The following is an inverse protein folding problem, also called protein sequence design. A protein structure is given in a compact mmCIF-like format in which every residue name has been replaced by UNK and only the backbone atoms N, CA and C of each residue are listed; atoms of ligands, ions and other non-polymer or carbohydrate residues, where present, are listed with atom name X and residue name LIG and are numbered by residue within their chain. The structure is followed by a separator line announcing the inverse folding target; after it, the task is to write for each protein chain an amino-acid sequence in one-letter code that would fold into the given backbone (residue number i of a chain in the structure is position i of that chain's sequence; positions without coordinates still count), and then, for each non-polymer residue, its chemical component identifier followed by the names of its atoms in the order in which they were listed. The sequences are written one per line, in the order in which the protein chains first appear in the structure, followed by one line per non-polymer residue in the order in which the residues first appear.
data_IF_947241152676
#
_entry.id   IF_947241152676
#
_cell.length_a   1.000
_cell.length_b   1.000
_cell.length_c   1.000
_cell.angle_alpha   90.00
_cell.angle_beta   90.00
_cell.angle_gamma   90.00
#
_symmetry.space_group_name_H-M   'P 1'
#
loop_
_entity.id
_entity.type
_entity.pdbx_description
1 polymer ?
#
# COMPACT_ATOMS: atom_id res chain seq x y z
N UNK A 1 6.43 11.56 0.18
CA UNK A 1 5.25 12.08 0.97
C UNK A 1 4.59 10.86 2.28
N UNK A 2 4.19 11.48 2.94
CA UNK A 2 3.37 10.44 4.20
C UNK A 2 2.59 11.65 5.04
N UNK A 3 2.02 12.48 4.59
CA UNK A 3 1.33 13.34 5.14
C UNK A 3 1.95 14.45 6.46
N UNK A 4 3.16 14.04 6.29
CA UNK A 4 3.68 15.38 7.57
C UNK A 4 4.95 15.97 7.06
N UNK A 5 4.70 17.11 6.84
CA UNK A 5 3.38 17.93 7.26
C UNK A 5 2.00 17.55 5.92
N UNK A 6 1.01 18.18 6.56
CA UNK A 6 -0.49 17.60 5.60
C UNK A 6 0.14 17.77 4.39
N UNK A 7 0.53 19.04 3.84
CA UNK A 7 1.00 19.19 2.62
C UNK A 7 1.87 18.14 1.97
N UNK A 8 2.16 17.09 2.26
CA UNK A 8 3.19 16.53 1.66
C UNK A 8 2.23 15.02 1.58
N UNK A 9 0.97 15.36 1.24
CA UNK A 9 0.12 13.72 0.88
C UNK A 9 0.38 13.74 -0.44
N UNK A 10 0.43 12.51 -1.05
CA UNK A 10 0.40 12.16 -2.50
C UNK A 10 -0.74 11.27 -2.79
N UNK A 11 -0.94 10.85 -3.98
CA UNK A 11 -2.25 9.84 -4.71
C UNK A 11 -2.59 9.12 -3.61
N UNK A 12 -3.74 8.09 -3.83
CA UNK A 12 -4.16 7.40 -2.99
C UNK A 12 -3.41 5.81 -3.05
N UNK A 13 -2.86 5.35 -2.44
CA UNK A 13 -2.00 3.77 -2.75
C UNK A 13 -2.79 3.14 -3.51
N UNK A 14 -3.76 3.20 -3.19
CA UNK A 14 -4.77 2.04 -3.45
C UNK A 14 -5.35 1.96 -4.46
N UNK A 15 -4.99 3.14 -5.68
CA UNK A 15 -5.12 3.44 -7.21
C UNK A 15 -3.92 2.71 -7.74
N UNK A 16 -2.97 2.60 -7.06
CA UNK A 16 -1.12 2.05 -7.80
C UNK A 16 -1.53 0.91 -7.81
N UNK A 17 -1.64 0.10 -6.95
CA UNK A 17 -2.11 -1.44 -6.61
C UNK A 17 -3.02 -1.95 -5.62
N UNK A 18 -3.56 -3.12 -6.24
CA UNK A 18 -4.84 -4.09 -5.63
C UNK A 18 -4.57 -4.38 -4.23
N UNK A 19 -3.37 -4.66 -4.00
CA UNK A 19 -2.87 -5.79 -2.60
C UNK A 19 -3.37 -4.57 -1.43
N UNK A 20 -3.35 -2.98 -1.10
CA UNK A 20 -3.41 -2.03 -0.56
C UNK A 20 -4.96 -2.36 -0.24
N UNK A 21 -5.88 -2.36 -1.63
CA UNK A 21 -7.58 -2.17 -1.13
C UNK A 21 -8.13 -3.44 -1.05
N UNK A 22 -7.33 -4.62 -1.50
CA UNK A 22 -7.61 -5.99 -1.28
C UNK A 22 -7.19 -5.81 0.61
N UNK A 23 -6.28 -5.51 1.03
CA UNK A 23 -5.86 -5.52 2.29
C UNK A 23 -7.04 -5.01 3.70
N UNK A 24 -7.29 -3.77 2.99
CA UNK A 24 -8.43 -2.59 3.06
C UNK A 24 -9.45 -3.40 4.18
N UNK A 25 -9.88 -3.66 2.87
CA UNK A 25 -11.26 -4.69 2.23
C UNK A 25 -11.30 -5.78 3.29
N UNK A 26 -10.22 -6.34 3.38
CA UNK A 26 -10.11 -8.10 4.17
C UNK A 26 -10.25 -7.69 5.66
N UNK A 27 -9.22 -6.54 5.90
CA UNK A 27 -9.28 -6.53 7.68
C UNK A 27 -10.04 -5.97 8.33
N UNK A 28 -11.33 -5.07 7.53
CA UNK A 28 -13.02 -4.60 7.96
C UNK A 28 -13.48 -5.83 7.43
N UNK A 29 -13.69 -6.48 6.68
CA UNK A 29 -14.71 -7.60 6.70
C UNK A 29 -14.81 -8.53 7.68
N UNK A 30 -15.74 -8.26 8.74
CA UNK A 30 -15.75 -9.19 10.36
C UNK A 30 -16.35 -10.68 9.64
N UNK A 31 -16.40 -10.98 8.59
CA UNK A 31 -16.69 -12.44 8.63
C UNK A 31 -15.78 -13.04 7.26
N UNK A 32 -14.38 -12.44 7.88
CA UNK A 32 -12.88 -12.93 6.62
C UNK A 32 -13.14 -13.85 7.52
N UNK A 33 -13.30 -15.44 6.85
CA UNK A 33 -12.39 -16.53 7.11
C UNK A 33 -11.00 -16.22 7.69
N UNK A 34 -10.78 -16.78 8.84
CA UNK A 34 -9.42 -17.03 9.46
C UNK A 34 -8.73 -18.49 9.27
N UNK A 35 -7.69 -18.13 9.04
CA UNK A 35 -6.99 -20.01 8.61
C UNK A 35 -6.97 -20.53 9.73
N UNK A 36 -6.95 -21.78 9.97
CA UNK A 36 -6.47 -22.42 11.35
C UNK A 36 -5.02 -22.35 11.85
N UNK A 37 -4.69 -22.35 10.94
CA UNK A 37 -2.72 -22.11 10.86
C UNK A 37 -2.47 -20.46 11.40
N UNK A 38 -3.50 -19.28 11.47
CA UNK A 38 -3.29 -18.22 11.66
C UNK A 38 -4.00 -17.97 13.67
N UNK A 39 -5.06 -18.95 12.82
CA UNK A 39 -5.76 -18.56 14.60
C UNK A 39 -5.29 -19.14 15.94
N UNK A 40 -4.21 -20.14 15.04
CA UNK A 40 -3.04 -20.81 16.31
C UNK A 40 -2.46 -20.54 17.01
N UNK A 41 -1.59 -19.48 15.64
CA UNK A 41 -0.96 -18.61 15.91
C UNK A 41 -0.34 -17.12 16.70
N UNK A 42 -1.91 -16.62 16.60
CA UNK A 42 -1.70 -15.28 17.00
C UNK A 42 -1.66 -15.37 18.19
N UNK A 43 -2.00 -16.19 18.99
CA UNK A 43 -1.76 -15.88 20.74
C UNK A 43 -0.59 -15.72 21.63
N UNK A 44 0.35 -16.73 20.28
CA UNK A 44 1.48 -16.81 20.70
C UNK A 44 2.19 -15.32 20.45
N UNK A 45 2.13 -15.14 19.15
CA UNK A 45 2.20 -13.47 18.85
C UNK A 45 2.11 -12.33 19.53
N UNK A 46 0.36 -12.46 20.53
CA UNK A 46 -0.51 -11.60 21.04
C UNK A 46 0.75 -11.46 22.60
N UNK A 47 1.22 -12.54 23.08
CA UNK A 47 1.77 -12.75 24.14
C UNK A 47 3.35 -12.03 24.18
N UNK A 48 3.71 -12.30 23.03
CA UNK A 48 5.05 -12.10 22.95
C UNK A 48 5.08 -10.39 22.38
N UNK A 49 4.26 -9.59 21.94
CA UNK A 49 4.29 -7.96 21.32
C UNK A 49 3.48 -7.78 23.14
N UNK A 50 3.06 -8.29 23.47
CA UNK A 50 2.11 -7.70 24.86
C UNK A 50 3.22 -7.49 26.24
N UNK A 51 4.80 -8.07 26.08
CA UNK A 51 5.20 -8.58 26.64
C UNK A 51 6.67 -7.45 26.67
N UNK A 52 7.14 -7.17 28.03
CA UNK A 52 8.02 -6.05 28.34
C UNK A 52 9.64 -7.25 28.25
N UNK A 53 10.48 -5.85 27.61
CA UNK A 53 11.92 -6.47 27.17
C UNK A 53 12.19 -5.43 27.30
N UNK A 54 13.89 -6.19 28.00
CA UNK A 54 15.01 -4.86 28.33
C UNK A 54 15.54 -4.12 27.44
N UNK A 55 15.50 -4.70 26.27
CA UNK A 55 16.10 -4.06 25.25
C UNK A 55 14.94 -4.16 24.04
N UNK A 56 15.56 -3.06 22.42
CA UNK A 56 14.82 -3.39 21.52
C UNK A 56 15.16 -4.18 20.69
N UNK A 57 16.38 -4.79 20.74
CA UNK A 57 17.04 -5.62 19.89
C UNK A 57 15.99 -7.63 20.40
N UNK A 58 15.75 -7.69 21.81
CA UNK A 58 15.40 -8.58 21.99
C UNK A 58 13.91 -8.20 21.80
N UNK A 59 12.88 -7.49 22.03
CA UNK A 59 11.65 -7.11 21.53
C UNK A 59 11.89 -7.79 20.05
N UNK A 60 12.53 -7.63 18.87
CA UNK A 60 11.92 -7.31 18.00
C UNK A 60 12.67 -8.74 17.19
N UNK A 61 13.94 -9.87 18.06
CA UNK A 61 14.34 -10.61 17.87
C UNK A 61 12.79 -11.57 18.27
N UNK A 62 12.61 -11.44 19.49
CA UNK A 62 11.49 -12.16 19.56
C UNK A 62 9.93 -12.35 18.71
N UNK A 63 9.95 -10.91 18.26
CA UNK A 63 9.20 -10.81 17.03
C UNK A 63 8.93 -11.17 15.52
N UNK A 64 9.99 -11.21 15.07
CA UNK A 64 10.85 -11.90 14.21
C UNK A 64 10.63 -13.69 13.96
N UNK A 65 11.07 -14.18 15.49
CA UNK A 65 10.82 -15.16 15.80
C UNK A 65 10.02 -15.91 15.04
N UNK A 66 8.82 -15.80 15.75
CA UNK A 66 7.41 -16.28 15.75
C UNK A 66 6.58 -15.21 14.37
N UNK A 67 6.92 -14.19 13.55
CA UNK A 67 6.79 -14.62 12.08
C UNK A 67 7.33 -15.12 11.35
N UNK A 68 8.27 -15.58 11.71
CA UNK A 68 9.46 -16.45 10.78
C UNK A 68 8.91 -17.64 10.91
N UNK A 69 7.84 -18.24 11.88
CA UNK A 69 7.31 -19.35 11.64
C UNK A 69 6.22 -19.63 10.96
N UNK A 70 5.65 -18.36 10.07
CA UNK A 70 4.92 -18.37 8.85
C UNK A 70 5.29 -17.77 7.62
N UNK A 71 6.14 -16.86 7.58
CA UNK A 71 6.84 -15.99 6.86
C UNK A 71 8.33 -15.82 6.65
N UNK A 72 9.00 -16.29 5.52
CA UNK A 72 10.56 -15.97 5.35
C UNK A 72 10.98 -14.38 5.56
N UNK A 73 11.39 -14.27 6.56
CA UNK A 73 12.13 -13.01 6.92
C UNK A 73 13.63 -12.84 7.08
N UNK A 74 14.04 -12.05 6.61
CA UNK A 74 15.43 -11.77 6.48
C UNK A 74 15.83 -10.59 7.06
N UNK A 75 17.14 -10.19 7.36
CA UNK A 75 17.80 -9.21 8.00
C UNK A 75 18.91 -8.91 7.20
N UNK A 76 18.84 -7.15 7.11
CA UNK A 76 19.43 -6.29 5.68
C UNK A 76 19.87 -5.54 6.68
N UNK A 77 21.34 -5.51 6.31
CA UNK A 77 22.25 -4.68 6.49
C UNK A 77 22.40 -3.42 5.34
N UNK A 78 22.45 -2.44 5.97
CA UNK A 78 23.16 -1.44 4.53
C UNK A 78 23.85 -0.61 5.26
N UNK A 79 25.34 -0.60 4.71
CA UNK A 79 26.05 0.84 4.79
C UNK A 79 25.50 2.24 4.14
N UNK A 80 25.11 3.04 4.90
CA UNK A 80 25.46 4.62 4.43
C UNK A 80 26.70 5.08 3.38
N UNK A 81 26.57 6.02 3.08
CA UNK A 81 27.79 6.59 2.38
C UNK A 81 29.11 6.68 3.60
N UNK A 82 28.22 7.60 4.69
CA UNK A 82 29.68 7.12 5.72
C UNK A 82 30.43 6.07 6.23
N UNK A 83 29.96 4.98 5.74
CA UNK A 83 30.07 3.60 6.05
C UNK A 83 29.03 2.95 7.54
N UNK A 84 29.13 3.71 7.86
CA UNK A 84 27.73 3.45 9.06
C UNK A 84 27.01 2.27 8.59
N UNK A 85 26.89 1.05 9.35
CA UNK A 85 25.54 0.24 9.23
C UNK A 85 24.58 0.50 9.63
N UNK A 86 23.17 0.63 8.74
CA UNK A 86 21.94 0.93 8.81
C UNK A 86 21.36 -0.69 8.48
N UNK A 87 20.52 -1.60 10.20
CA UNK A 87 19.54 -2.44 9.69
C UNK A 87 18.11 -2.03 9.51
N UNK A 88 17.38 -2.84 8.89
CA UNK A 88 16.26 -2.95 9.18
C UNK A 88 15.80 -3.86 9.62
N UNK A 89 14.87 -3.72 10.49
CA UNK A 89 14.40 -5.17 11.55
C UNK A 89 13.67 -6.23 10.84
N UNK A 90 13.88 -6.26 9.59
CA UNK A 90 12.92 -7.04 8.51
C UNK A 90 12.65 -7.29 7.30
N UNK A 91 13.25 -7.74 6.55
CA UNK A 91 12.41 -7.73 5.22
C UNK A 91 11.48 -9.18 4.58
N UNK A 92 10.64 -9.08 4.05
CA UNK A 92 10.06 -9.92 3.80
C UNK A 92 10.13 -9.40 1.71
N UNK A 93 10.73 -11.08 1.72
CA UNK A 93 11.01 -10.70 -0.09
C UNK A 93 10.59 -12.01 -0.84
N UNK A 94 10.34 -12.09 -1.87
CA UNK A 94 10.51 -12.90 -2.86
C UNK A 94 11.00 -12.37 -4.18
N UNK A 95 11.16 -13.85 -4.71
CA UNK A 95 12.17 -13.86 -6.23
C UNK A 95 11.28 -13.59 -7.56
N UNK A 96 11.97 -12.92 -8.47
CA UNK A 96 11.62 -12.81 -9.57
C UNK A 96 12.39 -13.35 -10.64
N UNK A 97 11.52 -14.42 -11.35
CA UNK A 97 12.29 -15.29 -12.34
C UNK A 97 13.41 -15.86 -12.08
N UNK A 98 13.59 -16.03 -10.62
CA UNK A 98 14.83 -16.82 -9.97
C UNK A 98 15.93 -15.88 -9.62
N UNK A 99 15.99 -14.66 -9.88
CA UNK A 99 17.22 -13.70 -10.46
C UNK A 99 17.17 -12.20 -9.72
N UNK A 100 16.04 -11.64 -9.38
CA UNK A 100 16.28 -10.28 -8.59
C UNK A 100 15.35 -10.70 -7.35
N UNK A 101 15.38 -9.89 -6.66
CA UNK A 101 14.29 -10.10 -5.07
C UNK A 101 13.97 -8.74 -5.33
N UNK A 102 12.21 -9.20 -4.84
CA UNK A 102 11.92 -7.98 -4.78
C UNK A 102 11.20 -7.87 -3.50
N UNK A 103 10.93 -6.87 -2.44
CA UNK A 103 10.81 -6.39 -1.07
C UNK A 103 9.20 -6.16 -1.32
N UNK A 104 8.21 -7.49 -0.44
CA UNK A 104 7.29 -7.08 -0.67
C UNK A 104 6.56 -6.48 1.15
N UNK A 105 7.10 -6.86 1.91
CA UNK A 105 7.24 -5.95 3.46
C UNK A 105 8.51 -5.39 4.21
N UNK A 106 8.26 -4.49 4.69
CA UNK A 106 9.55 -4.03 5.71
C UNK A 106 9.08 -4.21 6.96
N UNK A 107 10.20 -4.74 8.02
CA UNK A 107 9.45 -4.21 9.34
C UNK A 107 9.91 -3.04 10.16
N UNK A 108 9.54 -2.56 10.61
CA UNK A 108 10.16 -1.34 11.47
C UNK A 108 9.53 -1.17 13.08
N UNK A 109 11.06 -1.36 14.04
CA UNK A 109 10.67 -1.78 15.38
C UNK A 109 11.51 -0.37 16.41
N UNK A 110 10.53 -0.19 17.50
CA UNK A 110 11.00 0.22 18.65
C UNK A 110 10.46 -0.44 19.76
N UNK A 111 11.38 -0.48 20.78
CA UNK A 111 11.27 -1.08 22.56
C UNK A 111 9.53 -0.63 22.87
N UNK A 112 9.83 0.54 22.82
CA UNK A 112 8.26 1.17 23.54
C UNK A 112 7.82 2.67 22.67
N UNK A 113 6.99 3.45 23.15
CA UNK A 113 6.67 4.70 21.98
C UNK A 113 7.53 5.45 22.68
N UNK A 114 8.05 6.39 21.61
CA UNK A 114 9.22 7.27 21.97
C UNK A 114 10.96 6.94 22.57
N UNK A 115 10.52 5.95 22.12
CA UNK A 115 12.28 4.81 22.39
C UNK A 115 12.93 5.35 20.91
N UNK A 116 14.23 4.43 21.15
CA UNK A 116 15.17 4.58 19.41
C UNK A 116 15.32 5.92 18.89
N UNK A 117 15.30 7.43 19.46
CA UNK A 117 14.88 8.40 18.71
C UNK A 117 14.47 8.91 16.96
N UNK A 118 13.71 8.28 16.83
CA UNK A 118 12.45 8.04 15.38
C UNK A 118 11.94 7.29 15.47
N UNK A 119 10.76 7.81 15.10
CA UNK A 119 9.30 7.32 15.13
C UNK A 119 9.30 5.67 13.52
N UNK A 120 8.87 4.56 14.45
CA UNK A 120 8.93 3.28 13.09
C UNK A 120 8.41 3.40 11.75
N UNK A 121 7.59 4.60 12.23
CA UNK A 121 6.84 4.63 10.39
C UNK A 121 7.85 5.35 9.40
N UNK A 122 8.75 6.56 10.07
CA UNK A 122 9.52 7.66 9.36
C UNK A 122 10.53 6.27 8.84
N UNK A 123 11.37 5.77 10.14
CA UNK A 123 11.96 4.60 9.13
C UNK A 123 12.01 4.26 8.60
N UNK A 124 11.32 2.87 8.55
CA UNK A 124 10.52 2.10 7.95
C UNK A 124 10.58 2.60 6.38
N UNK A 125 9.70 3.69 6.23
CA UNK A 125 9.68 4.86 5.10
C UNK A 125 11.11 4.85 4.42
N UNK A 126 11.73 5.66 5.29
CA UNK A 126 12.88 5.48 4.90
C UNK A 126 13.99 4.50 4.42
N UNK A 127 14.15 3.20 4.93
CA UNK A 127 14.61 2.15 4.71
C UNK A 127 13.87 1.66 2.97
N UNK A 128 12.37 1.40 3.10
CA UNK A 128 11.50 1.61 1.59
C UNK A 128 12.37 2.11 0.01
N UNK A 129 12.18 3.61 0.88
CA UNK A 129 13.00 4.52 -0.02
C UNK A 129 14.29 4.34 -0.57
N UNK A 130 15.42 3.80 0.34
CA UNK A 130 16.63 3.69 0.31
C UNK A 130 17.23 2.41 -0.75
N UNK A 131 16.17 1.08 -0.23
CA UNK A 131 16.34 0.04 -0.90
C UNK A 131 15.84 0.32 -2.33
N UNK A 132 14.54 0.68 -2.11
CA UNK A 132 13.90 0.86 -3.80
C UNK A 132 14.63 2.07 -4.78
N UNK A 133 15.41 2.77 -4.09
CA UNK A 133 16.73 3.73 -4.80
C UNK A 133 17.66 3.10 -5.43
N UNK A 134 18.18 1.88 -5.16
CA UNK A 134 19.77 1.50 -5.27
C UNK A 134 19.43 0.74 -6.37
N UNK A 135 20.61 1.13 -7.35
CA UNK A 135 21.15 0.71 -8.48
C UNK A 135 20.60 -0.73 -8.95
N UNK A 136 20.46 -1.68 -7.98
CA UNK A 136 20.18 -3.00 -8.00
C UNK A 136 18.86 -3.47 -8.29
N UNK A 137 18.12 -2.01 -7.43
CA UNK A 137 16.93 -2.26 -7.52
C UNK A 137 16.00 -1.74 -9.00
N UNK A 138 17.03 -1.02 -9.96
CA UNK A 138 16.32 -0.02 -11.25
C UNK A 138 15.82 -0.96 -12.15
N UNK A 139 16.04 -2.21 -12.14
CA UNK A 139 15.22 -2.96 -13.74
C UNK A 139 13.90 -2.96 -12.87
N UNK A 140 13.63 -3.71 -11.41
CA UNK A 140 12.47 -3.80 -10.88
C UNK A 140 11.37 -2.21 -10.62
N UNK A 141 11.99 -1.33 -10.56
CA UNK A 141 11.26 0.14 -10.40
C UNK A 141 11.04 0.48 -11.99
N UNK A 142 12.28 0.15 -12.38
CA UNK A 142 11.64 0.32 -14.12
C UNK A 142 9.95 -0.14 -14.67
N UNK A 143 10.27 -1.30 -14.17
CA UNK A 143 8.90 -1.75 -14.60
C UNK A 143 7.55 -1.85 -13.65
N UNK A 144 7.34 -1.42 -12.40
CA UNK A 144 6.56 -1.07 -11.44
C UNK A 144 6.67 0.26 -10.79
N UNK A 145 5.53 -0.16 -9.54
CA UNK A 145 5.58 1.12 -8.81
C UNK A 145 6.17 0.81 -7.47
N UNK A 146 6.90 -0.64 -7.63
CA UNK A 146 7.54 -1.29 -6.44
C UNK A 146 6.51 -1.29 -5.10
N UNK A 147 5.12 -1.85 -5.20
CA UNK A 147 4.68 -1.69 -3.67
C UNK A 147 5.07 -2.58 -2.88
N UNK A 148 5.19 -2.04 -1.65
CA UNK A 148 5.72 -2.80 -0.45
C UNK A 148 4.92 -2.15 0.83
N UNK A 149 4.36 -3.32 1.55
CA UNK A 149 3.80 -3.04 2.95
C UNK A 149 5.10 -2.57 3.98
N UNK A 150 4.76 -1.91 4.94
CA UNK A 150 5.89 -1.56 6.03
C UNK A 150 4.95 -1.64 7.29
N UNK A 151 5.64 -2.22 8.26
CA UNK A 151 5.22 -3.28 9.32
C UNK A 151 5.66 -2.25 10.61
N UNK A 152 5.13 -1.76 11.35
CA UNK A 152 5.89 -1.31 12.65
C UNK A 152 5.13 -1.68 13.76
N UNK A 153 6.40 -1.64 14.25
CA UNK A 153 5.97 -2.17 15.82
C UNK A 153 6.51 -0.99 17.12
N UNK A 154 5.61 -0.22 18.03
CA UNK A 154 6.63 0.07 18.75
C UNK A 154 6.25 0.01 20.29
N UNK A 155 6.73 -0.98 21.59
CA UNK A 155 6.05 -1.77 22.16
C UNK A 155 5.24 -3.22 21.78
N UNK A 156 3.69 -2.99 22.29
CA UNK A 156 2.72 -3.38 21.66
C UNK A 156 1.79 -2.91 20.89
N UNK A 157 2.42 -1.92 20.07
CA UNK A 157 1.55 -0.65 19.00
C UNK A 157 2.13 -1.74 17.82
N UNK A 158 1.24 -2.03 17.17
CA UNK A 158 1.31 -2.41 15.77
C UNK A 158 0.41 -1.38 15.03
N UNK A 159 1.09 -0.93 13.54
CA UNK A 159 0.32 -0.43 12.39
C UNK A 159 1.12 -0.95 11.06
N UNK A 160 0.43 -1.17 10.21
CA UNK A 160 0.29 -0.94 8.76
C UNK A 160 0.59 -0.07 8.00
N UNK A 161 1.58 0.14 6.72
CA UNK A 161 1.40 1.09 6.10
C UNK A 161 1.60 0.31 4.67
N UNK A 162 1.11 0.97 3.65
CA UNK A 162 2.10 0.86 1.96
C UNK A 162 2.53 2.08 1.77
N UNK A 163 3.50 1.35 0.84
CA UNK A 163 4.07 2.43 0.40
C UNK A 163 4.46 2.04 -1.39
N UNK A 164 4.39 3.17 -2.41
CA UNK A 164 4.54 3.33 -3.41
C UNK A 164 5.70 4.42 -4.20
N UNK A 165 6.58 3.51 -5.00
CA UNK A 165 7.55 4.53 -5.70
C UNK A 165 7.18 4.92 -7.42
N UNK A 166 6.54 6.43 -7.18
CA UNK A 166 6.49 6.72 -8.46
C UNK A 166 7.36 7.88 -9.00
N UNK A 167 7.17 9.18 -9.53
CA UNK A 167 8.18 9.87 -9.61
C UNK A 167 8.69 10.55 -8.22
N UNK A 168 7.91 10.17 -6.92
CA UNK A 168 8.31 10.25 -5.67
C UNK A 168 7.82 8.78 -4.49
N UNK A 169 8.40 8.78 -3.79
CA UNK A 169 8.15 7.96 -2.66
C UNK A 169 6.35 8.54 -1.75
N UNK A 170 5.69 7.13 -1.88
CA UNK A 170 4.15 7.81 -1.45
C UNK A 170 4.13 6.85 -0.43
N UNK A 171 3.73 6.91 0.87
CA UNK A 171 3.71 6.31 2.04
C UNK A 171 2.16 6.57 2.98
N UNK A 172 1.40 5.92 3.15
CA UNK A 172 0.07 6.23 3.65
C UNK A 172 -0.20 4.68 4.79
N UNK A 173 -0.89 5.26 5.70
CA UNK A 173 -1.21 4.23 6.90
C UNK A 173 -2.24 3.57 6.37
N UNK A 174 -1.98 2.18 6.32
CA UNK A 174 -3.58 1.24 6.19
C UNK A 174 -3.85 0.92 7.18
N UNK A 175 -3.71 1.15 8.48
CA UNK A 175 -4.47 0.63 9.94
C UNK A 175 -4.37 1.68 10.90
N UNK A 176 -5.07 1.92 11.51
CA UNK A 176 -4.55 2.94 12.77
C UNK A 176 -3.27 1.89 13.34
N UNK A 177 -2.95 2.59 14.55
CA UNK A 177 -2.62 1.91 15.59
C UNK A 177 -2.96 1.36 16.60
N UNK A 178 -3.15 -0.31 16.52
CA UNK A 178 -3.14 -1.58 16.94
C UNK A 178 -2.88 -2.10 18.34
N UNK A 179 -3.90 -1.72 19.38
CA UNK A 179 -3.21 -2.18 20.61
C UNK A 179 -2.85 -4.03 20.83
N UNK A 180 -1.87 -4.51 21.13
CA UNK A 180 -1.52 -6.18 21.26
C UNK A 180 -1.85 -6.45 22.96
N UNK A 181 -2.35 -5.43 23.77
CA UNK A 181 -2.55 -5.67 25.12
C UNK A 181 -4.10 -5.75 24.76
N UNK A 182 -5.03 -7.18 24.68
CA UNK A 182 -5.74 -7.45 24.58
C UNK A 182 -6.52 -8.42 25.53
N UNK A 183 -7.72 -8.23 26.38
CA UNK A 183 -8.41 -9.34 26.93
C UNK A 183 -8.07 -10.39 26.12
N UNK A 184 -7.82 -11.55 26.35
CA UNK A 184 -7.80 -12.83 25.22
C UNK A 184 -9.44 -13.32 25.25
N UNK A 185 -9.89 -13.43 26.42
CA UNK A 185 -11.20 -13.65 26.50
C UNK A 185 -12.01 -12.73 25.80
N UNK A 186 -11.84 -11.98 25.09
CA UNK A 186 -12.95 -10.86 24.20
C UNK A 186 -12.18 -11.24 22.67
N UNK A 187 -13.41 -11.69 22.22
CA UNK A 187 -13.15 -12.31 20.79
C UNK A 187 -12.98 -11.44 19.97
N UNK A 188 -14.20 -10.27 20.09
CA UNK A 188 -13.38 -8.84 19.54
C UNK A 188 -12.67 -8.67 19.25
N UNK A 189 -11.21 -8.32 20.25
CA UNK A 189 -10.27 -8.10 20.09
C UNK A 189 -9.42 -8.79 20.01
N UNK A 190 -9.59 -10.46 19.92
CA UNK A 190 -8.61 -11.27 19.69
C UNK A 190 -9.10 -11.65 17.61
N UNK A 191 -9.58 -11.14 17.22
CA UNK A 191 -10.00 -11.98 16.11
C UNK A 191 -10.00 -10.54 15.26
N UNK A 192 -9.97 -9.24 15.98
CA UNK A 192 -9.15 -7.59 14.92
C UNK A 192 -8.16 -8.01 14.75
N UNK A 193 -7.43 -8.59 15.83
CA UNK A 193 -5.79 -9.46 15.33
C UNK A 193 -6.05 -10.23 14.64
N UNK A 194 -6.30 -11.08 14.67
CA UNK A 194 -6.70 -12.71 13.40
C UNK A 194 -6.21 -12.07 11.75
N UNK A 195 -8.09 -10.97 12.15
CA UNK A 195 -8.19 -10.28 10.61
C UNK A 195 -7.17 -9.33 9.99
N UNK A 196 -5.95 -8.24 11.17
CA UNK A 196 -4.98 -7.98 10.66
C UNK A 196 -3.89 -9.17 9.62
N UNK A 197 -3.83 -9.79 10.59
CA UNK A 197 -2.45 -11.41 10.10
C UNK A 197 -3.51 -11.85 9.37
N UNK A 198 -4.65 -11.83 8.80
CA UNK A 198 -4.83 -12.58 7.66
C UNK A 198 -5.06 -12.11 6.26
N UNK A 199 -5.51 -10.40 6.91
CA UNK A 199 -5.15 -9.63 5.94
C UNK A 199 -3.76 -9.62 5.02
N UNK A 200 -2.63 -9.78 6.01
CA UNK A 200 -1.39 -9.67 5.71
C UNK A 200 -0.87 -10.63 4.98
N UNK A 201 -1.74 -11.66 4.87
CA UNK A 201 -1.13 -12.98 4.74
C UNK A 201 -1.49 -13.05 3.20
N UNK A 202 -2.74 -12.20 2.80
CA UNK A 202 -3.60 -12.45 1.24
C UNK A 202 -2.61 -11.22 1.11
N UNK A 203 -2.08 -10.34 1.94
CA UNK A 203 -1.52 -9.16 1.21
C UNK A 203 -0.28 -9.86 0.65
N UNK A 204 0.41 -10.54 1.40
CA UNK A 204 1.82 -11.22 0.90
C UNK A 204 1.87 -12.12 -0.31
N UNK A 205 0.56 -12.81 -0.21
CA UNK A 205 0.48 -13.66 -1.56
C UNK A 205 0.00 -12.90 -2.96
N UNK A 206 -0.74 -11.80 -2.95
CA UNK A 206 -0.78 -11.15 -3.51
C UNK A 206 0.19 -10.42 -4.41
N UNK A 207 0.93 -9.95 -3.21
CA UNK A 207 2.27 -9.14 -3.73
C UNK A 207 2.96 -10.02 -4.21
N UNK A 208 3.81 -11.10 -3.69
CA UNK A 208 4.23 -12.51 -4.21
C UNK A 208 4.06 -12.61 -5.75
N UNK A 209 2.96 -12.69 -5.71
CA UNK A 209 1.92 -13.05 -7.08
C UNK A 209 2.32 -12.10 -8.13
N UNK A 210 2.19 -10.89 -7.55
CA UNK A 210 2.49 -10.21 -8.69
C UNK A 210 4.16 -9.60 -8.80
N UNK A 211 4.89 -9.48 -8.56
CA UNK A 211 6.00 -9.75 -8.67
C UNK A 211 6.97 -10.91 -9.47
N UNK A 212 6.49 -12.07 -8.80
CA UNK A 212 6.15 -13.21 -9.89
C UNK A 212 6.19 -13.14 -11.36
N UNK A 213 5.44 -11.97 -11.75
CA UNK A 213 4.59 -12.11 -13.12
C UNK A 213 5.04 -10.76 -13.47
N UNK A 214 5.81 -10.00 -12.67
CA UNK A 214 6.26 -8.53 -13.24
C UNK A 214 6.97 -8.78 -14.50
N UNK A 215 6.93 -7.87 -15.59
CA UNK A 215 7.65 -7.93 -17.05
C UNK A 215 8.59 -7.44 -16.10
N UNK A 216 10.03 -7.49 -16.52
CA UNK A 216 11.58 -6.58 -16.39
C UNK A 216 11.25 -6.10 -17.61
N UNK A 217 11.84 -4.55 -17.45
CA UNK A 217 12.51 -3.47 -18.39
C UNK A 217 13.61 -2.83 -18.01
N UNK A 218 14.63 -2.68 -18.59
CA UNK A 218 15.46 -1.69 -18.67
C UNK A 218 15.59 -0.36 -18.23
N UNK A 219 13.77 -0.01 -19.31
CA UNK A 219 14.08 1.16 -19.53
C UNK A 219 12.76 1.41 -18.44
N UNK A 220 12.62 2.62 -17.65
CA UNK A 220 11.05 3.10 -17.29
C UNK A 220 10.42 3.13 -17.86
N UNK A 221 9.30 2.17 -17.63
CA UNK A 221 7.76 2.69 -17.67
C UNK A 221 7.05 3.53 -17.21
N UNK A 222 6.38 4.58 -18.23
CA UNK A 222 5.40 5.19 -17.53
C UNK A 222 3.99 5.16 -16.83
N UNK A 223 3.36 3.56 -17.14
CA UNK A 223 2.89 3.29 -16.67
C UNK A 223 2.93 3.09 -15.30
N UNK A 224 4.02 3.07 -14.84
CA UNK A 224 4.31 2.92 -12.98
C UNK A 224 4.22 3.98 -12.77
N UNK A 225 3.79 5.06 -12.92
CA UNK A 225 3.29 6.67 -12.20
C UNK A 225 2.39 6.91 -12.31
N UNK A 226 1.45 6.26 -13.09
CA UNK A 226 -0.28 6.15 -13.11
C UNK A 226 -1.05 4.95 -12.59
N UNK A 227 -2.20 5.41 -12.14
CA UNK A 227 -3.18 4.02 -11.08
C UNK A 227 -3.10 3.16 -12.14
N UNK A 228 -3.19 1.82 -11.78
CA UNK A 228 -3.12 0.73 -12.38
C UNK A 228 -4.49 0.76 -13.33
N UNK A 229 -5.61 1.12 -13.22
CA UNK A 229 -6.59 1.06 -13.70
C UNK A 229 -7.11 1.81 -14.77
N UNK A 230 -7.10 1.46 -16.12
CA UNK A 230 -6.99 1.74 -17.24
C UNK A 230 -8.71 1.52 -18.14
N UNK A 231 -9.42 0.98 -17.80
CA UNK A 231 -10.82 0.39 -17.87
C UNK A 231 -12.21 1.54 -17.26
N UNK A 232 -13.06 2.09 -17.79
CA UNK A 232 -14.26 2.32 -17.38
C UNK A 232 -15.16 1.52 -17.87
N UNK A 233 -16.13 1.17 -16.94
CA UNK A 233 -17.52 0.02 -17.20
C UNK A 233 -17.44 -0.84 -17.65
N UNK A 234 -18.39 -1.32 -17.36
CA UNK A 234 -18.59 -3.01 -17.56
C UNK A 234 -19.34 -3.48 -19.40
N UNK A 235 -18.95 -4.43 -19.56
CA UNK A 235 -20.11 -4.94 -21.21
C UNK A 235 -19.90 -4.00 -22.32
N UNK A 236 -20.82 -3.77 -22.39
CA UNK A 236 -21.14 -3.27 -23.88
C UNK A 236 -20.78 -1.47 -23.71
N UNK A 237 -21.10 -1.10 -22.39
CA UNK A 237 -20.44 0.17 -22.03
C UNK A 237 -19.25 0.45 -21.53
N UNK A 238 -18.11 -0.37 -21.60
CA UNK A 238 -16.80 -0.57 -21.00
C UNK A 238 -15.79 0.05 -22.19
N UNK A 239 -15.37 0.97 -21.94
CA UNK A 239 -14.00 1.07 -22.32
C UNK A 239 -12.55 1.54 -21.90
N UNK A 240 -11.43 1.23 -22.78
CA UNK A 240 -10.61 1.94 -22.21
C UNK A 240 -9.82 2.82 -22.68
N UNK A 241 -8.46 3.49 -21.56
CA UNK A 241 -8.36 4.50 -21.73
C UNK A 241 -6.44 4.56 -21.73
N UNK A 242 -5.96 5.08 -22.40
CA UNK A 242 -3.85 5.35 -21.41
C UNK A 242 -3.72 6.36 -20.81
N UNK A 243 -3.48 6.84 -19.68
CA UNK A 243 -2.96 8.11 -19.35
C UNK A 243 -1.52 9.31 -19.84
N UNK A 244 -1.94 10.09 -19.82
CA UNK A 244 -0.75 10.97 -20.27
C UNK A 244 -0.19 11.60 -19.46
N UNK A 245 -0.65 12.62 -18.55
CA UNK A 245 -0.27 13.45 -17.22
C UNK A 245 -1.19 13.80 -16.22
N UNK A 246 -0.70 13.87 -15.22
CA UNK A 246 -1.04 14.86 -14.30
C UNK A 246 -1.67 16.08 -14.75
N UNK A 247 -3.15 16.27 -14.36
CA UNK A 247 -3.43 17.56 -15.00
C UNK A 247 -3.12 18.77 -14.15
N UNK A 248 -2.49 18.72 -12.97
CA UNK A 248 -2.20 19.53 -11.75
C UNK A 248 -1.09 18.93 -11.36
N UNK A 249 -0.08 19.55 -11.01
CA UNK A 249 1.18 19.68 -10.53
C UNK A 249 1.00 19.45 -8.75
N UNK A 250 -0.55 19.07 -7.94
CA UNK A 250 -0.80 19.43 -7.10
C UNK A 250 -1.35 17.82 -6.77
N UNK A 251 -0.45 17.16 -5.87
CA UNK A 251 -0.02 15.73 -5.46
C UNK A 251 -1.30 14.89 -4.40
N UNK A 252 -2.30 16.38 -4.00
CA UNK A 252 -3.26 15.56 -3.32
C UNK A 252 -4.79 15.85 -3.95
N UNK A 253 -4.43 15.91 -5.52
CA UNK A 253 -5.92 15.68 -6.16
C UNK A 253 -5.74 14.69 -7.05
N UNK A 254 -5.71 13.47 -7.15
CA UNK A 254 -5.75 11.79 -7.97
C UNK A 254 -6.83 12.57 -9.37
N UNK A 255 -6.11 13.58 -10.28
CA UNK A 255 -6.80 14.13 -11.57
C UNK A 255 -5.23 13.88 -12.43
N UNK A 256 -5.97 12.75 -13.67
CA UNK A 256 -4.97 12.65 -14.75
C UNK A 256 -5.86 12.82 -16.36
N UNK A 257 -4.88 13.56 -17.21
CA UNK A 257 -5.63 13.52 -18.37
C UNK A 257 -4.89 12.36 -19.19
N UNK A 258 -6.05 11.88 -20.04
CA UNK A 258 -5.77 10.29 -20.82
C UNK A 258 -6.50 10.27 -21.50
N UNK A 259 -6.37 9.53 -22.79
CA UNK A 259 -6.82 9.56 -24.10
C UNK A 259 -7.50 8.30 -23.94
N UNK A 260 -8.61 7.94 -24.55
CA UNK A 260 -9.77 6.67 -24.98
C UNK A 260 -9.07 6.21 -25.97
N UNK A 261 -9.08 4.66 -26.12
CA UNK A 261 -8.50 3.67 -26.94
C UNK A 261 -9.02 3.42 -28.02
N UNK A 262 -10.33 3.89 -27.61
CA UNK A 262 -11.36 3.35 -29.25
C UNK A 262 -11.38 4.64 -30.10
N UNK A 263 -11.60 5.70 -29.73
CA UNK A 263 -11.37 6.75 -30.64
C UNK A 263 -10.70 8.28 -30.56
N UNK A 264 -9.11 8.11 -29.70
CA UNK A 264 -8.17 8.82 -29.32
C UNK A 264 -8.85 10.35 -28.55
N UNK A 265 -9.97 10.22 -28.26
CA UNK A 265 -10.74 11.23 -27.72
C UNK A 265 -9.68 11.76 -26.29
N UNK A 266 -9.30 13.02 -25.99
CA UNK A 266 -9.10 13.40 -24.63
C UNK A 266 -9.96 13.47 -23.35
N UNK A 267 -9.67 12.62 -22.40
CA UNK A 267 -10.75 12.98 -21.55
C UNK A 267 -9.95 12.59 -20.01
N UNK A 268 -10.36 13.29 -18.62
CA UNK A 268 -10.13 13.44 -17.50
C UNK A 268 -10.56 12.43 -16.31
N UNK A 269 -9.31 11.66 -16.27
CA UNK A 269 -10.11 10.74 -15.10
C UNK A 269 -9.51 11.10 -13.49
N UNK A 270 -10.36 11.30 -13.00
CA UNK A 270 -10.80 11.86 -11.63
C UNK A 270 -11.13 10.83 -10.22
N UNK A 271 -10.55 10.63 -9.38
CA UNK A 271 -10.93 9.64 -8.21
C UNK A 271 -10.71 10.70 -7.51
N UNK A 272 -12.48 10.38 -6.20
CA UNK A 272 -12.81 11.04 -5.36
C UNK A 272 -13.49 9.92 -4.22
N UNK A 273 -13.87 10.34 -2.91
CA UNK A 273 -14.10 9.55 -2.12
C UNK A 273 -15.87 10.06 -2.18
N UNK A 274 -15.76 10.94 -2.53
CA UNK A 274 -17.35 11.79 -2.02
C UNK A 274 -17.27 12.66 -3.90
N UNK A 275 -18.72 12.29 -4.19
CA UNK A 275 -19.12 13.10 -5.72
C UNK A 275 -20.47 12.90 -5.94
N UNK A 276 -20.64 14.14 -6.72
CA UNK A 276 -21.99 14.38 -6.77
C UNK A 276 -22.47 14.27 -8.04
N UNK A 277 -22.35 13.33 -8.78
CA UNK A 277 -23.11 13.18 -10.28
C UNK A 277 -24.06 13.80 -10.70
N UNK A 278 -25.20 13.78 -10.02
CA UNK A 278 -26.41 14.74 -10.08
C UNK A 278 -26.24 16.05 -10.26
N UNK A 279 -25.81 16.50 -9.68
CA UNK A 279 -25.27 17.77 -9.80
C UNK A 279 -24.23 18.36 -10.61
N UNK A 280 -23.39 17.54 -11.00
CA UNK A 280 -22.35 17.57 -11.85
C UNK A 280 -23.29 17.53 -13.42
N UNK A 281 -24.28 16.52 -13.73
CA UNK A 281 -25.14 16.68 -15.13
C UNK A 281 -26.05 17.72 -15.40
N UNK A 282 -26.30 18.15 -13.92
CA UNK A 282 -27.34 19.64 -13.89
C UNK A 282 -26.27 20.67 -14.61
N UNK A 283 -24.91 20.76 -14.00
CA UNK A 283 -24.12 21.80 -14.33
C UNK A 283 -23.41 21.70 -15.59
N UNK A 284 -23.28 20.75 -16.37
CA UNK A 284 -22.86 20.28 -17.60
C UNK A 284 -24.24 20.94 -18.85
N UNK A 285 -25.01 20.41 -18.54
CA UNK A 285 -26.41 20.73 -18.84
C UNK A 285 -26.51 22.24 -19.47
N UNK A 286 -26.39 22.88 -18.30
CA UNK A 286 -25.97 24.45 -18.76
C UNK A 286 -24.59 24.81 -19.04
N UNK A 287 -23.92 23.58 -19.90
CA UNK A 287 -22.64 24.54 -19.26
C UNK A 287 -21.53 24.82 -18.84
N UNK A 288 -21.72 24.60 -17.84
CA UNK A 288 -21.05 25.21 -16.29
C UNK A 288 -20.12 23.72 -15.86
N UNK A 289 -20.21 22.53 -16.62
CA UNK A 289 -19.33 21.93 -16.02
C UNK A 289 -18.52 20.85 -17.50
N UNK A 290 -17.71 19.74 -17.42
CA UNK A 290 -17.62 19.11 -18.82
C UNK A 290 -18.94 18.18 -18.89
N UNK A 291 -18.84 17.29 -19.90
CA UNK A 291 -19.65 16.49 -20.28
C UNK A 291 -19.42 15.23 -19.37
N UNK A 292 -20.15 14.73 -18.14
CA UNK A 292 -19.78 13.47 -17.37
C UNK A 292 -20.16 12.27 -18.17
N UNK A 293 -18.67 11.26 -18.83
CA UNK A 293 -18.57 10.15 -19.50
C UNK A 293 -18.92 9.14 -18.64
N UNK A 294 -18.25 9.22 -17.62
CA UNK A 294 -18.45 7.65 -16.67
C UNK A 294 -18.72 8.47 -15.23
N UNK A 295 -19.19 7.55 -14.33
CA UNK A 295 -19.52 7.26 -12.60
C UNK A 295 -19.23 6.13 -12.57
N UNK A 296 -18.48 5.72 -11.42
CA UNK A 296 -18.07 4.20 -10.87
C UNK A 296 -19.41 4.11 -9.76
N UNK A 297 -19.85 2.87 -10.11
CA UNK A 297 -20.60 2.76 -9.02
C UNK A 297 -20.04 2.18 -7.09
N UNK A 298 -20.82 1.68 -6.14
CA UNK A 298 -20.19 1.42 -5.36
C UNK A 298 -19.24 0.46 -5.18
N UNK A 299 -19.19 -0.93 -5.61
CA UNK A 299 -18.65 -2.27 -5.90
C UNK A 299 -17.33 -1.71 -6.50
N UNK A 300 -17.28 -0.96 -7.49
CA UNK A 300 -16.18 -0.24 -8.22
C UNK A 300 -15.65 0.38 -7.37
N UNK A 301 -16.17 1.38 -6.60
CA UNK A 301 -15.29 1.82 -5.17
C UNK A 301 -14.34 1.37 -4.29
N UNK A 302 -15.38 0.11 -3.76
CA UNK A 302 -15.33 -0.71 -3.00
C UNK A 302 -13.16 -0.83 -3.39
N UNK A 303 -13.56 -1.55 -4.71
CA UNK A 303 -12.03 -2.05 -5.28
C UNK A 303 -11.18 -0.98 -5.21
N UNK A 304 -11.72 0.40 -5.26
CA UNK A 304 -10.43 1.05 -5.25
C UNK A 304 -10.08 1.89 -4.21
N UNK A 305 -10.41 1.58 -2.60
CA UNK A 305 -10.68 2.02 -1.05
C UNK A 305 -11.44 3.13 -0.96
N UNK A 306 -12.16 3.00 -1.47
CA UNK A 306 -13.59 3.65 -1.24
C UNK A 306 -14.08 5.01 -2.36
N UNK A 307 -12.62 4.66 -3.28
CA UNK A 307 -12.23 6.41 -4.18
C UNK A 307 -13.44 5.66 -5.26
N UNK A 308 -14.41 6.83 -6.16
CA UNK A 308 -15.23 6.82 -7.38
C UNK A 308 -14.33 7.28 -8.36
N UNK A 309 -14.54 6.60 -9.39
CA UNK A 309 -13.79 7.02 -10.20
C UNK A 309 -14.79 7.71 -11.46
N UNK A 310 -14.24 8.69 -11.82
CA UNK A 310 -15.18 9.75 -12.47
C UNK A 310 -14.47 10.60 -14.18
N UNK A 311 -14.92 9.78 -14.90
CA UNK A 311 -14.38 10.35 -16.17
C UNK A 311 -15.21 11.49 -16.71
N UNK A 312 -14.98 12.47 -17.33
CA UNK A 312 -15.60 13.73 -17.73
C UNK A 312 -14.75 14.18 -19.17
N UNK A 313 -15.21 15.12 -20.08
CA UNK A 313 -14.86 15.47 -21.51
C UNK A 313 -13.44 16.73 -20.97
N UNK A 314 -12.33 16.37 -21.43
CA UNK A 314 -11.25 17.51 -21.34
C UNK A 314 -11.66 18.87 -22.27
N UNK A 315 -11.37 19.78 -21.40
CA UNK A 315 -11.78 21.33 -22.57
C UNK A 315 -10.88 21.63 -22.78
#
# INVERSE_FOLDING_TARGET
LNGRPLDLIGPPITLYHRAFSEFLENFEDVNLEISPDIFNWITDFIFAAAEFYDTEDERLEKIRDILSKKWTIDLIEYQDKSGIGHSCDGVFMCKIKNKLTAYIAFIEGKNEVGSGGCDPSIQGAIYYRDHWSQHRAQEIRNSCCVPSLIITVAGPWFCVLGAVFLNRVVVQPLTDTIPFTVNLRNDVQVMRIARLFQALDIAFDHLTSFYQKVELSSLPSDRRVFPYIQQAGFGKNAFSFTYICEILDDHSRPIWKAMRDDNNKMIVVKFALKYNAKAHIICAKKNYAPELLYYSDEEEAKRLGGYKMIIMEYI
#
